data_IF_999623835274
#
_entry.id   IF_999623835274
#
_cell.length_a   1.000
_cell.length_b   1.000
_cell.length_c   1.000
_cell.angle_alpha   90.00
_cell.angle_beta   90.00
_cell.angle_gamma   90.00
#
_symmetry.space_group_name_H-M   'P 1'
#
loop_
_entity.id
_entity.type
_entity.pdbx_description
1 polymer ?
#
# COMPACT_ATOMS: atom_id res chain seq x y z
N UNK A 1 -2.33 -14.35 16.54
CA UNK A 1 -1.83 -13.33 16.32
C UNK A 1 -2.39 -12.23 15.31
N UNK A 2 -1.81 -11.40 15.21
CA UNK A 2 -2.40 -10.08 14.39
C UNK A 2 -1.59 -9.65 13.75
N UNK A 3 -1.99 -8.88 12.47
CA UNK A 3 -0.83 -8.95 11.41
C UNK A 3 -1.47 -6.99 11.65
N UNK A 4 -0.54 -6.14 11.61
CA UNK A 4 0.00 -4.78 11.30
C UNK A 4 0.35 -4.64 10.06
N UNK A 5 -0.82 -3.55 9.60
CA UNK A 5 -0.98 -3.21 8.15
C UNK A 5 -0.71 -1.77 8.24
N UNK A 6 0.33 -0.86 7.75
CA UNK A 6 0.55 0.56 7.52
C UNK A 6 0.81 1.57 6.22
N UNK A 7 0.12 2.45 5.85
CA UNK A 7 0.09 2.93 4.69
C UNK A 7 -0.30 4.70 4.92
N UNK A 8 0.67 5.36 4.35
CA UNK A 8 0.62 6.86 3.99
C UNK A 8 0.85 6.67 2.79
N UNK A 9 0.19 7.44 2.27
CA UNK A 9 0.20 8.48 0.80
C UNK A 9 0.75 9.46 0.86
N UNK A 10 1.86 10.16 0.16
CA UNK A 10 2.01 11.33 0.29
C UNK A 10 2.45 11.98 -1.13
N UNK A 11 1.91 13.40 -1.16
CA UNK A 11 2.16 13.88 -2.50
C UNK A 11 1.73 15.50 -2.17
N UNK A 12 3.30 16.10 -1.92
CA UNK A 12 4.07 17.54 -1.64
C UNK A 12 3.17 17.57 -0.18
N UNK A 13 2.55 18.03 0.38
CA UNK A 13 2.14 18.68 1.66
C UNK A 13 0.91 17.93 1.95
N UNK A 14 0.26 16.90 1.08
CA UNK A 14 -0.68 16.00 1.89
C UNK A 14 -0.51 15.04 2.28
N UNK A 15 -0.91 14.45 3.20
CA UNK A 15 -1.05 12.89 3.62
C UNK A 15 -1.94 12.47 4.28
N UNK A 16 -1.77 11.33 3.58
CA UNK A 16 -3.51 10.44 3.90
C UNK A 16 -2.19 9.21 4.87
N UNK A 17 -3.21 8.90 6.03
CA UNK A 17 -2.08 7.90 6.60
C UNK A 17 -3.38 6.77 7.17
N UNK A 18 -3.28 5.50 7.43
CA UNK A 18 -4.02 4.16 7.75
C UNK A 18 -3.31 3.15 8.16
N UNK A 19 -3.80 3.12 9.77
CA UNK A 19 -3.44 1.56 10.47
C UNK A 19 -4.20 0.84 10.27
N UNK A 20 -4.09 -0.66 10.32
CA UNK A 20 -4.89 -1.31 10.51
C UNK A 20 -4.13 -2.59 11.47
N UNK A 21 -4.99 -3.02 12.35
CA UNK A 21 -4.61 -4.14 12.73
C UNK A 21 -5.37 -5.10 12.70
N UNK A 22 -5.74 -6.48 12.56
CA UNK A 22 -6.26 -7.65 11.97
C UNK A 22 -6.00 -8.99 12.36
N UNK A 23 -6.80 -10.18 12.69
CA UNK A 23 -5.95 -11.54 12.43
C UNK A 23 -5.44 -11.59 11.37
N UNK A 24 -4.46 -12.50 11.53
CA UNK A 24 -4.03 -12.91 10.14
C UNK A 24 -4.87 -14.05 9.34
N UNK A 25 -5.50 -14.73 9.89
CA UNK A 25 -6.61 -15.35 9.31
C UNK A 25 -7.35 -14.56 8.63
N UNK A 26 -7.79 -13.70 8.70
CA UNK A 26 -8.88 -12.95 8.19
C UNK A 26 -8.56 -11.76 7.26
N UNK A 27 -6.74 -12.53 6.51
CA UNK A 27 -6.11 -11.12 5.74
C UNK A 27 -6.93 -10.84 4.49
N UNK A 28 -7.56 -12.00 3.93
CA UNK A 28 -8.13 -11.30 2.56
C UNK A 28 -9.57 -10.91 2.98
N UNK A 29 -10.40 -10.70 3.88
CA UNK A 29 -11.54 -9.77 4.14
C UNK A 29 -11.53 -8.65 4.89
N UNK A 30 -10.19 -8.65 5.67
CA UNK A 30 -10.21 -7.51 6.52
C UNK A 30 -9.70 -6.04 5.54
N UNK A 31 -10.33 -4.92 5.16
CA UNK A 31 -9.46 -3.82 4.69
C UNK A 31 -8.12 -3.78 5.02
N UNK A 32 -7.67 -3.75 4.26
CA UNK A 32 -6.00 -3.33 4.35
C UNK A 32 -5.79 -1.64 4.61
N UNK A 33 -4.59 -1.15 5.07
CA UNK A 33 -4.58 0.35 4.89
C UNK A 33 -3.98 1.11 4.09
N UNK A 34 -3.58 0.07 2.95
CA UNK A 34 -4.01 0.89 1.33
C UNK A 34 -4.93 1.44 1.11
N UNK A 35 -5.85 0.49 1.39
CA UNK A 35 -7.32 0.79 1.23
C UNK A 35 -7.61 1.89 2.22
N UNK A 36 -7.61 1.87 3.70
CA UNK A 36 -8.40 3.04 4.25
C UNK A 36 -6.89 4.35 4.43
N UNK A 37 -6.47 4.01 3.76
CA UNK A 37 -5.52 5.67 3.59
C UNK A 37 -6.27 6.49 2.01
N UNK A 38 -6.03 5.06 1.15
CA UNK A 38 -6.96 5.95 -0.12
C UNK A 38 -8.25 6.39 -0.09
N UNK A 39 -9.39 5.72 0.95
CA UNK A 39 -10.76 6.00 1.20
C UNK A 39 -10.73 6.93 1.92
N UNK A 40 -9.45 7.57 2.85
CA UNK A 40 -9.09 8.63 3.82
C UNK A 40 -8.99 9.56 2.80
N UNK A 41 -8.26 9.72 1.95
CA UNK A 41 -7.87 10.76 0.87
C UNK A 41 -8.76 11.12 0.02
N UNK A 42 -9.76 10.47 -0.23
CA UNK A 42 -11.77 11.07 -1.09
C UNK A 42 -11.05 11.86 -2.51
N UNK A 43 -11.22 13.23 -1.95
CA UNK A 43 -11.31 14.43 -2.86
C UNK A 43 -9.76 15.14 -3.04
N UNK A 44 -9.10 14.56 -2.28
CA UNK A 44 -7.53 14.76 -2.81
C UNK A 44 -6.69 14.10 -3.48
N UNK A 45 -6.07 14.66 -4.74
CA UNK A 45 -5.11 14.04 -5.69
C UNK A 45 -3.93 13.53 -5.52
N UNK A 46 -3.66 12.32 -5.08
CA UNK A 46 -2.25 11.84 -4.83
C UNK A 46 -1.73 11.27 -6.18
N UNK A 47 -2.23 11.12 -7.32
CA UNK A 47 -1.45 11.06 -8.41
C UNK A 47 -0.46 11.82 -8.90
N UNK A 48 0.54 10.72 -9.12
CA UNK A 48 1.87 11.37 -8.93
C UNK A 48 2.71 11.17 -7.77
N UNK A 49 2.10 10.30 -6.35
CA UNK A 49 2.50 10.85 -5.14
C UNK A 49 3.25 9.75 -4.68
N UNK A 50 3.60 9.50 -3.68
CA UNK A 50 4.41 8.35 -3.06
C UNK A 50 3.65 7.40 -1.86
N UNK A 51 3.31 6.07 -1.83
CA UNK A 51 2.81 4.86 -1.34
C UNK A 51 4.11 4.57 -0.23
N UNK A 52 3.77 5.03 1.03
CA UNK A 52 4.70 4.21 2.01
C UNK A 52 3.98 3.24 2.50
N UNK A 53 4.29 1.88 2.43
CA UNK A 53 3.52 0.50 3.47
C UNK A 53 4.64 -0.11 4.64
N UNK A 54 4.08 -0.10 5.05
CA UNK A 54 4.37 -1.46 6.08
C UNK A 54 4.95 -2.60 5.31
N UNK A 55 4.40 -3.28 4.14
CA UNK A 55 4.54 -4.62 4.03
C UNK A 55 3.61 -4.55 2.52
N UNK A 56 4.91 -5.29 1.34
CA UNK A 56 4.50 -5.57 0.43
C UNK A 56 3.17 -5.68 -0.22
N UNK A 57 2.23 -4.70 -0.91
CA UNK A 57 0.95 -5.20 -1.33
C UNK A 57 0.91 -6.24 -1.96
N UNK A 58 -0.82 -6.67 -1.52
CA UNK A 58 -1.38 -7.76 -2.22
C UNK A 58 -1.75 -6.96 -3.34
N UNK A 59 -2.57 -8.02 -4.26
CA UNK A 59 -2.89 -7.63 -6.05
C UNK A 59 -3.98 -6.64 -5.87
N UNK A 60 -5.20 -6.85 -4.63
CA UNK A 60 -6.08 -6.38 -4.57
C UNK A 60 -5.53 -4.41 -4.39
N UNK A 61 -4.70 -4.35 -3.41
CA UNK A 61 -4.26 -3.06 -3.09
C UNK A 61 -3.15 -2.39 -3.87
N UNK A 62 -2.70 -3.08 -4.85
CA UNK A 62 -1.88 -2.73 -6.39
C UNK A 62 -2.34 -2.02 -7.59
N UNK A 63 -4.05 -2.74 -7.55
CA UNK A 63 -4.75 -2.06 -7.81
C UNK A 63 -5.27 -1.08 -7.83
N UNK A 64 -5.77 -0.93 -6.55
CA UNK A 64 -5.78 0.31 -6.11
C UNK A 64 -5.06 1.79 -6.04
N UNK A 65 -3.90 1.57 -5.94
CA UNK A 65 -3.03 1.81 -6.18
C UNK A 65 -2.59 2.84 -7.23
N UNK A 66 -2.52 1.74 -8.32
CA UNK A 66 -2.99 2.07 -9.71
C UNK A 66 -3.69 2.94 -9.96
N UNK A 67 -4.75 2.70 -9.71
CA UNK A 67 -6.62 3.22 -10.00
C UNK A 67 -5.92 4.92 -9.88
N UNK A 68 -5.29 5.38 -8.16
CA UNK A 68 -5.13 6.38 -7.76
C UNK A 68 -3.87 7.15 -8.12
N UNK A 69 -3.34 6.34 -9.29
CA UNK A 69 -2.14 6.72 -10.34
C UNK A 69 -1.13 6.90 -8.97
N UNK A 70 -0.57 6.31 -8.18
CA UNK A 70 0.94 6.76 -7.35
C UNK A 70 1.74 5.76 -8.83
N UNK A 71 2.86 6.93 -8.18
CA UNK A 71 3.68 6.68 -8.66
C UNK A 71 4.76 5.96 -8.58
N UNK A 72 5.26 6.18 -7.46
CA UNK A 72 5.98 5.04 -6.28
C UNK A 72 5.39 4.49 -5.19
N UNK A 73 6.05 3.03 -4.94
CA UNK A 73 5.85 2.54 -3.81
C UNK A 73 6.99 2.17 -2.87
N UNK A 74 6.97 2.97 -1.96
CA UNK A 74 8.40 2.35 -1.04
C UNK A 74 7.58 1.40 0.35
N UNK A 75 8.39 0.18 0.70
CA UNK A 75 7.65 -1.04 1.40
C UNK A 75 9.08 -1.03 2.25
N UNK A 76 8.88 -1.95 3.44
CA UNK A 76 9.65 -1.90 4.69
C UNK A 76 9.47 -3.74 4.51
N UNK A 77 8.36 -4.41 4.43
CA UNK A 77 8.77 -5.67 5.15
C UNK A 77 7.86 -6.64 3.65
N UNK A 78 8.63 -7.79 3.23
CA UNK A 78 8.14 -8.83 2.32
C UNK A 78 6.81 -8.96 2.47
N UNK A 79 5.79 -9.28 1.72
CA UNK A 79 4.51 -10.14 2.21
C UNK A 79 4.43 -11.66 2.29
N UNK A 80 4.44 -12.10 3.67
CA UNK A 80 4.51 -13.56 3.10
C UNK A 80 3.27 -14.82 3.36
N UNK A 81 2.09 -13.85 3.67
CA UNK A 81 1.08 -14.35 3.24
C UNK A 81 0.02 -14.60 1.87
N UNK A 82 0.37 -13.30 0.96
CA UNK A 82 -0.40 -12.94 -0.26
C UNK A 82 0.52 -13.36 -1.23
N UNK A 83 -0.19 -13.77 -2.25
CA UNK A 83 0.98 -14.28 -3.60
C UNK A 83 1.10 -13.02 -3.79
N UNK A 84 2.50 -12.64 -4.33
CA UNK A 84 2.82 -11.30 -4.57
C UNK A 84 3.08 -10.99 -6.48
N UNK A 85 2.88 -12.32 -6.68
CA UNK A 85 3.37 -12.27 -8.30
C UNK A 85 2.69 -11.90 -9.16
N UNK A 86 1.14 -11.11 -8.76
CA UNK A 86 0.35 -10.54 -9.53
C UNK A 86 1.29 -9.16 -9.01
N UNK A 87 0.82 -8.99 -7.90
CA UNK A 87 1.45 -7.53 -7.29
C UNK A 87 2.26 -6.96 -8.53
N UNK A 88 3.58 -7.36 -8.33
CA UNK A 88 4.75 -7.50 -9.42
C UNK A 88 4.36 -6.99 -10.71
N UNK A 89 3.40 -7.77 -11.04
CA UNK A 89 2.88 -7.57 -12.89
C UNK A 89 2.18 -6.34 -12.92
N UNK A 90 1.25 -6.25 -11.99
CA UNK A 90 0.57 -5.00 -12.11
C UNK A 90 1.38 -3.58 -11.75
N UNK A 91 2.42 -3.61 -11.18
CA UNK A 91 3.12 -2.44 -10.93
C UNK A 91 4.51 -2.33 -11.96
N UNK A 92 4.74 -3.33 -12.39
CA UNK A 92 5.44 -3.15 -14.26
C UNK A 92 4.46 -2.64 -14.95
N UNK A 93 3.09 -3.06 -15.40
CA UNK A 93 2.42 -2.84 -16.20
C UNK A 93 1.59 -0.91 -16.36
N UNK A 94 1.85 -0.40 -14.85
CA UNK A 94 1.63 0.78 -14.62
C UNK A 94 2.64 1.37 -14.72
N UNK A 95 3.93 1.36 -14.93
CA UNK A 95 5.16 1.52 -14.81
C UNK A 95 5.55 2.69 -12.69
N UNK A 96 4.90 1.62 -12.24
CA UNK A 96 5.00 2.03 -11.16
C UNK A 96 6.29 1.63 -10.60
N UNK A 97 7.52 2.91 -9.98
CA UNK A 97 8.78 2.32 -9.32
C UNK A 97 8.23 1.82 -7.77
N UNK A 98 9.01 0.67 -7.25
CA UNK A 98 8.90 -0.41 -6.45
C UNK A 98 10.72 0.08 -5.36
N UNK A 99 10.14 0.22 -4.19
CA UNK A 99 11.91 0.43 -3.74
C UNK A 99 11.39 -0.14 -1.85
N UNK A 100 12.33 -1.09 -1.91
CA UNK A 100 12.40 -1.60 -0.57
C UNK A 100 13.03 -0.67 0.42
N UNK A 101 12.59 -0.08 1.64
CA UNK A 101 13.56 0.17 2.66
C UNK A 101 13.14 -0.16 4.49
N UNK A 102 13.72 -1.21 4.21
CA UNK A 102 13.82 -1.90 5.92
C UNK A 102 14.16 -1.03 6.88
N UNK A 103 14.45 0.49 6.62
CA UNK A 103 14.02 1.46 8.03
C UNK A 103 13.46 1.98 7.84
N UNK A 104 12.13 1.52 6.91
CA UNK A 104 11.43 2.58 6.73
C UNK A 104 10.52 2.70 8.49
N UNK A 105 10.07 3.71 9.41
CA UNK A 105 9.56 4.14 10.22
C UNK A 105 8.15 4.49 9.71
N UNK A 106 6.74 4.03 10.00
CA UNK A 106 5.32 4.46 9.75
C UNK A 106 4.51 4.65 11.40
#
# INVERSE_FOLDING_TARGET
MKRDSRCALVMGDNISYCRQKFPIEDYEITPHAIIGALSKARARNFAGGTAYVSTYPCSTCAKALAAAKIARVVYKDDNSVADTTLTSQIFAHFGIEVVKNEELEL
#
